data_IF_036012569338
#
_entry.id   IF_036012569338
#
_cell.length_a   1.000
_cell.length_b   1.000
_cell.length_c   1.000
_cell.angle_alpha   90.00
_cell.angle_beta   90.00
_cell.angle_gamma   90.00
#
_symmetry.space_group_name_H-M   'P 1'
#
loop_
_entity.id
_entity.type
_entity.pdbx_description
1 polymer ?
#
# COMPACT_ATOMS: atom_id res chain seq x y z
N UNK A 1 -19.17 -16.29 4.05
CA UNK A 1 -19.12 -15.72 3.49
C UNK A 1 -17.49 -16.25 2.78
N UNK A 2 -17.63 -15.75 1.54
CA UNK A 2 -16.65 -16.17 0.96
C UNK A 2 -15.51 -14.93 0.76
N UNK A 3 -14.48 -15.00 0.95
CA UNK A 3 -13.61 -14.35 0.53
C UNK A 3 -12.98 -14.66 -0.76
N UNK A 4 -13.03 -13.14 -1.82
CA UNK A 4 -11.92 -13.02 -3.06
C UNK A 4 -10.77 -12.24 -2.52
N UNK A 5 -9.63 -12.65 -3.02
CA UNK A 5 -8.23 -11.50 -3.21
C UNK A 5 -9.24 -9.96 -3.26
N UNK A 6 -10.44 -10.09 -4.56
CA UNK A 6 -10.12 -8.66 -4.97
C UNK A 6 -11.05 -8.15 -3.54
N UNK A 7 -11.74 -8.56 -3.03
CA UNK A 7 -12.67 -8.42 -1.81
C UNK A 7 -11.96 -7.92 -0.76
N UNK A 8 -11.03 -8.76 -0.18
CA UNK A 8 -10.07 -8.42 0.65
C UNK A 8 -8.83 -7.33 0.41
N UNK A 9 -8.71 -7.03 -0.65
CA UNK A 9 -7.95 -5.94 -1.32
C UNK A 9 -8.71 -4.61 -1.04
N UNK A 10 -9.80 -4.32 -2.06
CA UNK A 10 -11.14 -3.03 -1.82
C UNK A 10 -11.30 -3.13 -0.45
N UNK A 11 -11.37 -4.17 0.33
CA UNK A 11 -11.48 -3.27 1.59
C UNK A 11 -10.55 -3.02 2.65
N UNK A 12 -9.19 -3.45 2.36
CA UNK A 12 -8.06 -2.95 3.00
C UNK A 12 -7.82 -1.90 2.19
N UNK A 13 -7.90 -1.35 0.75
CA UNK A 13 -7.78 -0.22 0.66
C UNK A 13 -8.57 1.05 1.38
N UNK A 14 -9.80 0.28 1.13
CA UNK A 14 -10.85 1.30 1.82
C UNK A 14 -9.97 1.85 3.46
N UNK A 15 -9.67 0.58 3.77
CA UNK A 15 -9.31 1.05 5.10
C UNK A 15 -7.90 2.21 5.13
N UNK A 16 -7.25 1.74 4.04
CA UNK A 16 -5.66 2.61 4.08
C UNK A 16 -6.06 3.92 3.81
N UNK A 17 -7.02 4.26 2.52
CA UNK A 17 -7.37 5.80 2.11
C UNK A 17 -8.26 6.26 3.30
N UNK A 18 -8.38 6.13 4.45
CA UNK A 18 -8.88 7.02 5.56
C UNK A 18 -8.18 6.40 6.33
N UNK A 19 -7.34 6.14 6.30
CA UNK A 19 -5.46 6.76 7.68
C UNK A 19 -5.14 5.52 8.22
N UNK A 20 -6.08 4.06 8.05
CA UNK A 20 -5.31 3.13 8.81
C UNK A 20 -4.15 2.28 8.19
N UNK A 21 -3.48 1.86 9.11
CA UNK A 21 -2.39 0.89 8.56
C UNK A 21 -2.27 0.07 9.78
N UNK A 22 -2.98 -0.51 10.31
CA UNK A 22 -3.00 -2.05 10.82
C UNK A 22 -4.46 -2.41 11.29
N UNK A 23 -4.85 -3.67 10.76
CA UNK A 23 -6.20 -4.74 11.04
C UNK A 23 -5.88 -5.73 12.17
N UNK A 24 -6.50 -5.74 13.12
CA UNK A 24 -5.93 -6.55 14.52
C UNK A 24 -7.14 -7.54 15.05
N UNK A 25 -6.98 -8.40 15.65
CA UNK A 25 -7.86 -8.76 17.26
C UNK A 25 -7.36 -8.29 18.46
N UNK A 26 -7.91 -7.99 19.35
CA UNK A 26 -8.05 -7.19 20.52
C UNK A 26 -8.10 -8.99 21.06
N UNK A 27 -7.17 -9.51 21.92
CA UNK A 27 -6.93 -10.50 22.36
C UNK A 27 -8.04 -10.47 23.25
N UNK A 28 -8.11 -9.61 24.39
CA UNK A 28 -9.08 -10.25 25.96
C UNK A 28 -10.87 -9.97 25.26
N UNK A 29 -10.71 -9.28 24.37
CA UNK A 29 -12.43 -9.11 23.99
C UNK A 29 -12.93 -9.10 22.78
N UNK A 30 -11.68 -10.02 21.79
CA UNK A 30 -12.36 -11.05 19.86
C UNK A 30 -12.79 -10.16 19.23
N UNK A 31 -12.48 -8.28 19.91
CA UNK A 31 -13.22 -7.25 18.93
C UNK A 31 -12.09 -7.07 17.85
N UNK A 32 -12.76 -6.94 16.48
CA UNK A 32 -11.68 -6.39 15.15
C UNK A 32 -11.74 -5.10 15.69
N UNK A 33 -9.95 -4.69 15.31
CA UNK A 33 -9.84 -3.24 15.69
C UNK A 33 -8.94 -3.08 14.75
N UNK A 34 -8.95 -1.62 13.77
CA UNK A 34 -7.77 -1.01 13.16
C UNK A 34 -7.26 0.36 13.97
N UNK A 35 -6.44 0.38 13.43
CA UNK A 35 -5.59 1.78 14.07
C UNK A 35 -4.78 2.64 12.76
N UNK A 36 -4.19 3.59 13.67
CA UNK A 36 -3.72 4.17 12.81
C UNK A 36 -1.52 4.26 12.78
N UNK A 37 -1.35 3.56 13.61
CA UNK A 37 -0.31 3.05 15.08
C UNK A 37 -0.19 1.45 15.11
N UNK A 38 1.54 1.49 14.89
CA UNK A 38 1.14 -0.31 15.33
C UNK A 38 1.02 -0.52 16.66
N UNK A 39 -0.09 -1.97 16.66
CA UNK A 39 0.17 -2.48 18.35
C UNK A 39 0.89 -3.09 18.50
N UNK A 40 0.87 -3.06 19.67
CA UNK A 40 1.74 -3.39 20.66
C UNK A 40 1.40 -5.13 20.79
N UNK A 41 2.74 -5.76 20.64
CA UNK A 41 2.67 -7.18 21.07
C UNK A 41 2.84 -8.01 22.28
N UNK A 42 2.07 -8.75 22.42
CA UNK A 42 2.28 -9.70 23.93
C UNK A 42 2.51 -11.59 23.36
N UNK A 43 3.03 -12.22 23.43
CA UNK A 43 3.07 -13.41 22.66
C UNK A 43 2.73 -13.56 21.94
N UNK A 44 3.20 -13.34 20.69
CA UNK A 44 2.64 -13.07 19.59
C UNK A 44 1.54 -12.74 18.92
N UNK A 45 0.89 -12.59 19.81
CA UNK A 45 -0.74 -11.81 19.75
C UNK A 45 -0.69 -10.66 20.00
N UNK A 46 -1.52 -10.09 19.05
CA UNK A 46 -1.76 -8.12 19.22
C UNK A 46 -2.06 -8.45 20.74
N UNK A 47 -1.77 -7.20 21.90
CA UNK A 47 -2.49 -6.82 22.65
C UNK A 47 -3.12 -4.96 22.51
N UNK A 48 -3.78 -4.86 23.52
CA UNK A 48 -4.84 -4.03 23.68
C UNK A 48 -3.69 -2.63 24.48
N UNK A 49 -2.98 -2.56 24.67
CA UNK A 49 -2.04 -1.25 25.35
C UNK A 49 -2.29 -0.37 24.41
N UNK A 50 -3.22 0.04 23.46
CA UNK A 50 -3.05 1.14 22.61
C UNK A 50 -4.25 1.84 22.94
N UNK A 51 -4.44 3.07 23.33
CA UNK A 51 -5.13 3.72 23.92
C UNK A 51 -6.11 4.16 22.77
N UNK A 52 -5.94 4.37 21.43
CA UNK A 52 -6.12 4.77 19.93
C UNK A 52 -6.47 3.39 18.66
N UNK A 53 -7.64 2.56 19.40
CA UNK A 53 -8.09 1.64 18.11
C UNK A 53 -9.65 2.09 17.61
N UNK A 54 -10.00 2.11 16.57
CA UNK A 54 -11.25 2.18 16.49
C UNK A 54 -11.90 0.95 15.77
N UNK A 55 -13.10 0.20 16.66
CA UNK A 55 -13.88 -1.24 16.76
C UNK A 55 -14.33 -1.16 15.49
N UNK A 56 -14.50 -2.48 14.70
CA UNK A 56 -15.10 -3.04 13.32
C UNK A 56 -16.68 -3.20 13.62
N UNK A 57 -17.61 -2.95 13.28
CA UNK A 57 -18.94 -3.06 13.14
C UNK A 57 -19.72 -4.12 12.41
N UNK A 58 -20.70 -4.92 12.40
CA UNK A 58 -21.47 -5.61 11.57
C UNK A 58 -20.98 -6.17 10.39
N UNK A 59 -21.09 -5.72 9.26
CA UNK A 59 -20.37 -6.26 7.82
C UNK A 59 -18.88 -6.55 7.53
N UNK A 60 -18.27 -5.13 8.15
CA UNK A 60 -17.09 -4.99 8.33
C UNK A 60 -16.23 -5.82 9.21
N UNK A 61 -16.68 -6.29 10.50
CA UNK A 61 -16.51 -6.87 11.79
C UNK A 61 -16.41 -8.26 11.39
N UNK A 62 -17.35 -8.83 10.03
CA UNK A 62 -17.27 -10.07 9.40
C UNK A 62 -15.71 -10.10 8.42
N UNK A 63 -16.22 -9.41 7.92
CA UNK A 63 -14.88 -9.28 6.41
C UNK A 63 -13.58 -9.17 7.28
N UNK A 64 -13.35 -8.03 7.93
CA UNK A 64 -12.13 -8.28 8.80
C UNK A 64 -11.78 -9.17 9.66
N UNK A 65 -13.01 -10.01 10.68
CA UNK A 65 -12.33 -11.45 11.34
C UNK A 65 -12.33 -12.26 10.36
N UNK A 66 -12.52 -12.84 9.36
CA UNK A 66 -12.51 -13.53 7.89
C UNK A 66 -11.35 -13.64 7.45
N UNK A 67 -10.89 -12.06 7.08
CA UNK A 67 -9.13 -11.64 6.53
C UNK A 67 -8.59 -12.00 7.70
N UNK A 68 -8.28 -11.83 9.15
CA UNK A 68 -7.77 -12.11 10.34
C UNK A 68 -7.75 -13.64 10.31
N UNK A 69 -8.84 -15.00 10.15
CA UNK A 69 -8.75 -15.87 10.39
C UNK A 69 -7.33 -16.54 9.10
N UNK A 70 -7.20 -16.10 7.92
CA UNK A 70 -6.67 -16.56 7.50
C UNK A 70 -5.41 -15.83 7.31
N UNK A 71 -4.90 -14.22 7.81
CA UNK A 71 -3.82 -13.77 7.67
C UNK A 71 -3.34 -14.14 8.97
N UNK A 72 -3.52 -14.09 9.61
CA UNK A 72 -3.34 -13.98 11.37
C UNK A 72 -3.78 -13.19 12.17
N UNK A 73 -3.53 -12.43 13.04
CA UNK A 73 -3.85 -12.02 14.54
C UNK A 73 -3.48 -10.31 14.20
N UNK A 74 -2.71 -10.39 13.25
CA UNK A 74 -2.60 -8.62 13.19
C UNK A 74 -2.53 -8.59 11.37
N UNK A 75 -2.63 -7.40 10.96
CA UNK A 75 -2.00 -7.21 9.27
C UNK A 75 -1.49 -6.28 9.30
N UNK A 76 -0.20 -5.97 8.93
CA UNK A 76 0.46 -4.43 8.33
C UNK A 76 -0.33 -4.08 6.71
N UNK A 77 -1.61 -3.25 6.79
CA UNK A 77 -2.24 -2.88 5.68
C UNK A 77 -1.64 -2.56 4.52
N UNK A 78 -0.68 -1.50 4.48
CA UNK A 78 0.20 -1.03 3.52
C UNK A 78 1.09 -2.26 3.11
N UNK A 79 1.71 -3.17 3.73
CA UNK A 79 2.56 -4.20 3.33
C UNK A 79 1.51 -5.24 2.54
N UNK A 80 0.58 -5.36 3.18
CA UNK A 80 -0.49 -6.32 2.77
C UNK A 80 -0.88 -5.93 1.03
N UNK A 81 -1.06 -4.69 1.28
CA UNK A 81 -1.15 -3.85 -0.25
C UNK A 81 0.05 -3.94 -1.02
N UNK A 82 1.39 -4.38 -0.56
CA UNK A 82 2.40 -3.76 -1.61
C UNK A 82 2.11 -2.55 -1.79
N UNK A 83 1.98 -1.26 -1.35
CA UNK A 83 2.41 0.08 -1.02
C UNK A 83 3.49 -0.12 -1.05
N UNK A 84 4.48 1.03 -1.63
CA UNK A 84 5.36 1.54 -1.60
C UNK A 84 5.79 2.85 -1.32
N UNK A 85 6.71 2.58 -0.45
CA UNK A 85 7.36 4.02 -0.15
C UNK A 85 7.99 5.03 -1.07
N UNK A 86 7.38 5.37 -2.19
CA UNK A 86 7.92 6.19 -3.01
C UNK A 86 8.98 7.25 -2.91
N UNK A 87 9.13 7.57 -1.44
CA UNK A 87 10.32 8.75 -1.20
C UNK A 87 11.47 7.97 -1.03
N UNK A 88 11.31 6.63 -0.49
CA UNK A 88 13.06 5.68 -0.48
C UNK A 88 13.32 5.14 -1.76
N UNK A 89 12.76 5.18 -2.73
CA UNK A 89 12.52 4.76 -3.79
C UNK A 89 13.89 5.70 -4.74
N UNK A 90 15.27 4.73 -5.12
CA UNK A 90 16.21 5.92 -5.72
C UNK A 90 16.21 5.85 -7.25
N UNK A 91 16.42 7.08 -7.69
CA UNK A 91 16.57 7.61 -9.03
C UNK A 91 16.97 6.66 -9.40
N UNK A 92 16.62 6.45 -10.91
CA UNK A 92 16.54 5.37 -11.92
C UNK A 92 16.62 4.21 -12.02
N UNK A 93 15.91 3.64 -10.62
CA UNK A 93 15.14 2.29 -10.15
C UNK A 93 14.07 2.13 -11.40
N UNK A 94 14.19 0.44 -11.88
CA UNK A 94 13.22 0.10 -13.03
C UNK A 94 11.80 0.29 -12.77
N UNK A 95 11.00 0.71 -12.90
CA UNK A 95 9.19 0.97 -12.46
C UNK A 95 8.17 0.49 -13.83
N UNK A 96 7.05 -0.13 -13.48
CA UNK A 96 6.27 0.13 -14.53
C UNK A 96 5.15 1.35 -13.88
N UNK A 97 4.30 1.90 -14.98
CA UNK A 97 3.53 3.19 -15.06
C UNK A 97 2.61 2.96 -15.96
N UNK A 98 1.58 3.82 -15.18
CA UNK A 98 0.27 3.58 -16.05
C UNK A 98 -0.50 4.86 -15.76
N UNK A 99 -1.39 5.30 -16.61
CA UNK A 99 -2.33 6.49 -16.20
C UNK A 99 -4.20 5.86 -15.73
N UNK A 100 -3.81 5.06 -16.37
CA UNK A 100 -5.48 4.69 -15.97
C UNK A 100 -5.38 3.06 -15.61
N UNK A 101 -6.75 2.52 -14.80
CA UNK A 101 -6.29 1.08 -14.35
C UNK A 101 -6.42 0.06 -15.03
N UNK A 102 -7.06 0.21 -16.55
CA UNK A 102 -7.11 -0.63 -17.73
C UNK A 102 -6.16 -0.62 -18.81
N UNK A 103 -4.92 0.57 -18.54
CA UNK A 103 -3.96 0.45 -19.05
C UNK A 103 -3.07 -0.63 -19.00
N UNK A 104 -2.21 -0.92 -20.68
CA UNK A 104 -1.01 -2.07 -19.90
C UNK A 104 0.04 -0.95 -19.55
N UNK A 105 1.02 -1.31 -18.51
CA UNK A 105 2.36 -1.26 -17.94
C UNK A 105 3.16 -0.79 -18.89
N UNK A 106 3.69 0.64 -18.78
CA UNK A 106 4.89 0.67 -19.43
C UNK A 106 6.02 1.02 -19.03
N UNK A 107 7.49 0.45 -19.23
CA UNK A 107 8.63 0.37 -18.64
C UNK A 107 9.14 2.04 -18.48
N UNK A 108 9.29 2.32 -17.26
CA UNK A 108 10.19 3.69 -17.24
C UNK A 108 11.08 3.74 -16.43
N UNK A 109 12.08 4.45 -15.92
CA UNK A 109 12.80 4.64 -14.96
C UNK A 109 12.20 6.22 -14.27
N UNK A 110 12.60 5.69 -12.70
CA UNK A 110 11.72 6.72 -11.55
C UNK A 110 13.36 7.96 -11.31
N UNK A 111 12.28 8.96 -11.38
CA UNK A 111 12.70 10.36 -11.45
C UNK A 111 12.80 11.12 -9.71
N UNK A 112 11.11 11.31 -9.29
CA UNK A 112 11.31 11.28 -8.25
C UNK A 112 9.84 11.24 -7.52
N UNK A 113 9.31 11.55 -6.38
CA UNK A 113 7.81 11.05 -6.20
C UNK A 113 7.74 12.96 -5.75
N UNK A 114 6.52 13.31 -6.17
CA UNK A 114 6.35 14.62 -5.37
C UNK A 114 4.36 14.71 -5.36
N UNK A 115 3.98 15.37 -4.66
CA UNK A 115 2.20 15.48 -4.47
C UNK A 115 1.68 14.26 -4.74
N UNK A 116 1.98 12.73 -4.17
CA UNK A 116 0.96 11.99 -4.57
C UNK A 116 1.08 11.24 -5.70
N UNK A 117 2.67 11.55 -6.68
CA UNK A 117 2.93 11.12 -7.80
C UNK A 117 3.72 10.87 -8.72
N UNK A 118 4.04 9.50 -8.88
CA UNK A 118 5.48 9.35 -9.40
C UNK A 118 5.98 9.80 -10.85
N UNK A 119 7.06 10.74 -10.81
CA UNK A 119 7.50 11.33 -11.65
C UNK A 119 8.92 10.30 -12.27
N UNK A 120 8.63 10.36 -13.72
CA UNK A 120 9.51 9.61 -14.57
C UNK A 120 10.28 10.09 -15.57
N UNK A 121 10.93 10.01 -16.22
CA UNK A 121 11.82 10.28 -17.38
C UNK A 121 11.50 9.58 -18.69
N UNK A 122 11.18 10.84 -19.70
CA UNK A 122 9.72 10.37 -20.78
C UNK A 122 11.03 9.01 -21.93
N UNK A 123 10.23 8.45 -22.64
CA UNK A 123 10.76 7.21 -23.16
C UNK A 123 11.82 6.61 -23.26
N UNK A 124 11.45 5.84 -21.70
CA UNK A 124 12.62 5.17 -21.54
C UNK A 124 13.81 5.78 -20.85
N UNK A 125 14.11 6.80 -20.76
CA UNK A 125 15.34 6.90 -20.68
C UNK A 125 15.89 7.35 -18.67
N UNK A 126 17.45 7.28 -18.73
CA UNK A 126 17.56 7.45 -17.36
C UNK A 126 18.20 8.58 -17.08
N UNK A 127 18.31 9.14 -16.02
CA UNK A 127 18.83 10.12 -15.55
C UNK A 127 20.14 10.71 -16.27
N UNK A 128 21.12 9.60 -17.02
CA UNK A 128 21.93 10.27 -17.77
C UNK A 128 21.85 10.28 -19.01
N UNK A 129 21.03 9.46 -19.79
CA UNK A 129 20.37 9.94 -20.98
C UNK A 129 19.69 11.12 -20.96
N UNK A 130 18.69 11.35 -20.08
CA UNK A 130 17.87 12.57 -20.26
C UNK A 130 18.73 13.98 -19.91
N UNK A 131 19.63 14.01 -18.97
CA UNK A 131 20.62 15.04 -19.14
C UNK A 131 21.16 15.24 -20.36
N UNK A 132 21.62 14.46 -21.18
CA UNK A 132 22.54 14.87 -22.35
C UNK A 132 21.46 15.74 -23.21
N UNK A 133 19.99 15.52 -22.91
CA UNK A 133 18.96 15.97 -24.30
C UNK A 133 18.84 17.84 -23.45
N UNK A 134 19.22 18.36 -24.61
CA UNK A 134 18.33 19.69 -24.24
C UNK A 134 17.33 19.86 -23.81
N UNK A 135 16.45 19.63 -23.46
CA UNK A 135 15.10 19.33 -23.19
C UNK A 135 14.57 18.03 -21.97
N UNK A 136 15.12 18.24 -20.82
CA UNK A 136 15.02 17.35 -19.81
C UNK A 136 13.26 17.08 -19.80
N UNK A 137 12.97 15.89 -20.36
CA UNK A 137 11.49 15.38 -19.99
C UNK A 137 11.03 15.04 -18.95
N UNK A 138 10.11 15.15 -18.05
CA UNK A 138 9.75 14.38 -16.97
C UNK A 138 8.25 14.70 -16.87
N UNK A 139 7.86 13.16 -16.91
CA UNK A 139 6.63 13.19 -16.98
C UNK A 139 6.01 12.31 -15.77
N UNK A 140 4.61 12.63 -14.80
CA UNK A 140 4.05 11.48 -13.59
C UNK A 140 2.77 10.93 -14.54
N UNK A 141 2.55 9.49 -13.42
CA UNK A 141 1.51 8.66 -13.43
C UNK A 141 0.81 8.50 -12.28
N UNK A 142 -0.52 8.13 -12.64
CA UNK A 142 -0.85 8.17 -11.68
C UNK A 142 -1.17 6.32 -11.19
N UNK A 143 -0.45 5.54 -11.80
CA UNK A 143 0.15 3.99 -10.73
C UNK A 143 1.23 4.39 -11.49
N UNK A 144 1.74 3.23 -10.84
CA UNK A 144 3.50 2.90 -10.41
C UNK A 144 3.29 1.69 -9.67
N UNK A 145 4.48 0.83 -9.90
CA UNK A 145 5.34 -0.26 -9.33
C UNK A 145 6.62 -0.61 -9.46
N UNK A 146 7.33 -1.17 -8.78
CA UNK A 146 8.53 -1.35 -9.03
C UNK A 146 8.46 -2.41 -9.44
N UNK A 147 9.62 -2.70 -10.07
CA UNK A 147 9.79 -4.13 -11.36
C UNK A 147 11.10 -5.06 -10.43
N UNK A 148 10.36 -5.87 -9.71
CA UNK A 148 10.99 -7.10 -9.39
C UNK A 148 11.91 -7.92 -10.80
N UNK A 149 13.21 -8.18 -10.44
CA UNK A 149 14.11 -8.93 -11.40
C UNK A 149 14.11 -10.43 -10.71
#
# INVERSE_FOLDING_TARGET
>A
MILTDELVRDFLQYLYDNGYRYLFVVTYTNDVAISKSKPTFSNEKCIESMAFYDKLYGYEYKLGKAILNDEGACIDIGKKLNIIDWSTVKVDTKIHVKDRKNDAWVRRYFAYYKNGKVYVFCNGKTSWSAWNDNDLCITSYNFAEVVEE
#
